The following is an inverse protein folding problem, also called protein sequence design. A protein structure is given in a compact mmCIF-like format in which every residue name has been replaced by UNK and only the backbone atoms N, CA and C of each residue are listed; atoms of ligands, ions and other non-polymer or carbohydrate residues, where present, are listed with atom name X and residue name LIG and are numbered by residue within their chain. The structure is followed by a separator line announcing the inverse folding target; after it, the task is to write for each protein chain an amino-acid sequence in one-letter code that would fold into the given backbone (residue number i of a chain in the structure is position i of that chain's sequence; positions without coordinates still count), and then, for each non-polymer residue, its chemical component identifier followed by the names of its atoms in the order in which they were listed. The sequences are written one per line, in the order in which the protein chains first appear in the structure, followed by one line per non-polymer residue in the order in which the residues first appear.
data_IF_979354687477
#
_entry.id   IF_979354687477
#
_cell.length_a   1.000
_cell.length_b   1.000
_cell.length_c   1.000
_cell.angle_alpha   90.00
_cell.angle_beta   90.00
_cell.angle_gamma   90.00
#
_symmetry.space_group_name_H-M   'P 1'
#
loop_
_entity.id
_entity.type
_entity.pdbx_description
1 polymer ?
#
# COMPACT_ATOMS: atom_id res chain seq x y z
N UNK A 1 -13.37 -12.68 -6.18
CA UNK A 1 -12.34 -11.98 -5.20
C UNK A 1 -11.45 -11.01 -6.24
N UNK A 2 -10.97 -10.48 -5.38
CA UNK A 2 -10.18 -8.96 -6.17
C UNK A 2 -8.80 -9.39 -5.41
N UNK A 3 -7.78 -8.65 -5.86
CA UNK A 3 -6.28 -8.41 -5.01
C UNK A 3 -6.20 -7.05 -5.09
N UNK A 4 -5.99 -6.54 -3.76
CA UNK A 4 -5.38 -5.93 -2.89
C UNK A 4 -4.58 -4.80 -3.56
N UNK A 5 -3.99 -3.69 -3.72
CA UNK A 5 -3.20 -3.68 -3.38
C UNK A 5 -2.92 -2.01 -2.88
N UNK A 6 -2.14 -1.66 -1.68
CA UNK A 6 -2.18 -0.97 -1.09
C UNK A 6 -1.23 -0.19 -1.43
N UNK A 7 -1.21 1.37 -1.75
CA UNK A 7 -0.44 2.23 -1.82
C UNK A 7 -0.07 3.42 -1.40
N UNK A 8 1.17 3.60 -1.04
CA UNK A 8 1.40 4.76 0.50
C UNK A 8 2.13 6.12 -0.43
N UNK A 9 3.01 6.16 -0.37
CA UNK A 9 4.66 6.94 -0.62
C UNK A 9 4.52 6.81 -2.19
N UNK A 10 4.26 5.30 -2.92
CA UNK A 10 4.93 5.08 -3.78
C UNK A 10 4.05 4.90 -5.31
N UNK A 11 3.12 5.95 -5.42
CA UNK A 11 2.13 6.07 -6.23
C UNK A 11 2.58 6.31 -7.82
N UNK A 12 2.94 5.31 -8.25
CA UNK A 12 3.91 5.15 -9.49
C UNK A 12 3.45 3.47 -10.13
N UNK A 13 3.65 3.96 -11.39
CA UNK A 13 3.60 2.18 -12.36
C UNK A 13 4.38 1.57 -12.29
N UNK A 14 5.31 2.56 -12.89
CA UNK A 14 6.53 1.80 -13.09
C UNK A 14 7.54 1.50 -11.90
N UNK A 15 7.98 0.42 -11.90
CA UNK A 15 9.08 0.12 -10.99
C UNK A 15 8.17 -0.31 -10.03
N UNK A 16 6.87 -0.85 -9.67
CA UNK A 16 6.03 -1.24 -8.17
C UNK A 16 6.00 -2.52 -8.43
N UNK A 17 6.90 -3.23 -7.71
CA UNK A 17 6.53 -4.51 -7.85
C UNK A 17 5.02 -5.20 -7.16
N UNK A 18 4.54 -4.26 -5.95
CA UNK A 18 2.88 -5.11 -5.52
C UNK A 18 2.22 -4.54 -6.76
N UNK A 19 1.96 -3.79 -7.24
CA UNK A 19 1.33 -3.64 -8.36
C UNK A 19 1.71 -4.60 -9.35
N UNK A 20 2.52 -4.85 -9.89
CA UNK A 20 3.24 -5.77 -10.91
C UNK A 20 2.65 -7.28 -10.47
N UNK A 21 2.93 -7.55 -9.06
CA UNK A 21 2.52 -8.89 -8.60
C UNK A 21 1.11 -9.16 -8.84
N UNK A 22 -0.20 -7.99 -8.13
CA UNK A 22 -1.33 -8.07 -8.14
C UNK A 22 -1.47 -8.16 -9.87
N UNK A 23 -1.08 -7.35 -10.82
CA UNK A 23 -1.51 -7.58 -12.22
C UNK A 23 -1.28 -8.91 -12.72
N UNK A 24 -0.38 -9.85 -12.20
CA UNK A 24 0.03 -11.09 -12.69
C UNK A 24 -0.73 -12.15 -11.79
N UNK A 25 -1.37 -11.77 -11.13
CA UNK A 25 -2.20 -12.79 -10.39
C UNK A 25 -3.40 -13.19 -11.28
N UNK A 26 -3.95 -12.30 -12.38
CA UNK A 26 -5.13 -12.94 -13.27
C UNK A 26 -6.40 -12.41 -12.47
N UNK A 27 -6.58 -12.01 -11.07
CA UNK A 27 -7.53 -11.68 -10.88
C UNK A 27 -7.75 -10.02 -10.94
N UNK A 28 -9.28 -8.90 -10.80
CA UNK A 28 -9.33 -8.00 -10.76
C UNK A 28 -8.63 -7.17 -9.77
N UNK A 29 -8.27 -6.31 -10.08
CA UNK A 29 -7.09 -5.94 -8.93
C UNK A 29 -7.55 -4.54 -8.49
N UNK A 30 -7.86 -3.98 -7.01
CA UNK A 30 -8.15 -2.95 -6.22
C UNK A 30 -6.93 -2.04 -5.53
N UNK A 31 -6.75 -0.77 -6.23
CA UNK A 31 -5.85 -0.17 -5.76
C UNK A 31 -6.41 0.37 -4.61
N UNK A 32 -5.75 0.79 -3.26
CA UNK A 32 -6.39 1.56 -2.28
C UNK A 32 -5.39 2.59 -1.78
N UNK A 33 -5.74 3.91 -1.31
CA UNK A 33 -4.62 4.71 -1.14
C UNK A 33 -5.22 4.99 0.74
N UNK A 34 -4.63 4.54 1.93
CA UNK A 34 -4.87 5.40 3.00
C UNK A 34 -4.72 6.39 3.91
N UNK A 35 -5.18 7.24 3.77
CA UNK A 35 -4.67 8.88 4.58
C UNK A 35 -4.52 8.38 5.87
N UNK A 36 -4.02 7.24 6.84
CA UNK A 36 -3.60 6.66 8.11
C UNK A 36 -3.34 7.47 8.94
N UNK A 37 -4.30 7.90 9.81
CA UNK A 37 -4.74 9.00 10.91
C UNK A 37 -3.83 8.98 12.01
N UNK A 38 -4.00 7.61 12.45
CA UNK A 38 -3.10 7.02 13.21
C UNK A 38 -1.37 7.13 13.47
N UNK A 39 -0.94 6.77 11.80
CA UNK A 39 0.86 6.77 11.84
C UNK A 39 1.08 7.78 11.78
N UNK A 40 0.21 8.29 11.09
CA UNK A 40 0.48 9.76 10.49
C UNK A 40 -0.08 11.22 11.25
N UNK A 41 -0.67 11.07 12.62
CA UNK A 41 -1.33 12.05 13.19
C UNK A 41 -0.28 13.26 13.57
N UNK A 42 1.12 12.75 14.03
CA UNK A 42 1.67 14.03 14.61
C UNK A 42 2.18 14.60 13.29
N UNK A 43 2.32 14.23 11.85
CA UNK A 43 2.28 14.82 11.10
C UNK A 43 1.11 15.85 10.52
N UNK A 44 0.50 17.08 11.38
CA UNK A 44 -0.48 17.81 10.40
C UNK A 44 0.15 17.76 9.16
N UNK A 45 -0.56 17.43 8.31
CA UNK A 45 0.31 17.73 6.48
C UNK A 45 0.86 19.52 6.78
N UNK A 46 1.60 19.86 6.44
CA UNK A 46 1.51 21.53 5.71
C UNK A 46 0.88 21.91 4.91
N UNK A 47 0.15 22.76 4.50
CA UNK A 47 -0.63 23.19 3.50
C UNK A 47 -0.28 23.03 1.89
N UNK A 48 1.17 23.10 2.09
CA UNK A 48 1.72 22.96 0.90
C UNK A 48 1.86 20.95 0.23
N UNK A 49 2.11 20.74 1.70
CA UNK A 49 2.50 19.34 1.39
C UNK A 49 1.21 18.37 1.23
N UNK A 50 0.49 18.93 1.84
CA UNK A 50 -1.21 18.41 1.91
C UNK A 50 -1.67 18.89 0.26
N UNK A 51 -1.58 19.92 -0.37
CA UNK A 51 -2.01 20.53 -1.74
C UNK A 51 -1.33 19.50 -2.89
N UNK A 52 0.44 19.61 -2.33
CA UNK A 52 1.31 18.88 -3.54
C UNK A 52 0.47 17.11 -3.00
N UNK A 53 0.17 15.99 -1.98
CA UNK A 53 -0.99 15.46 -2.37
C UNK A 53 -1.90 14.94 -2.67
N UNK A 54 -2.75 15.83 -2.44
CA UNK A 54 -3.97 16.07 -3.36
C UNK A 54 -3.92 15.88 -4.96
N UNK A 55 -3.11 16.72 -5.64
CA UNK A 55 -3.01 16.77 -6.56
C UNK A 55 -2.18 15.51 -7.44
N UNK A 56 -1.00 14.81 -6.47
CA UNK A 56 -0.27 14.26 -7.08
C UNK A 56 -1.32 12.44 -6.77
N UNK A 57 -2.35 12.43 -6.00
CA UNK A 57 -3.17 11.41 -5.64
C UNK A 57 -4.23 11.41 -6.97
N UNK A 58 -4.86 12.58 -7.31
CA UNK A 58 -6.10 12.86 -8.59
C UNK A 58 -5.13 12.81 -9.96
N UNK A 59 -3.79 12.90 -10.00
CA UNK A 59 -2.97 12.49 -11.12
C UNK A 59 -2.95 11.16 -11.61
N UNK A 60 -3.02 10.64 -10.11
CA UNK A 60 -2.04 9.18 -10.55
C UNK A 60 -3.51 8.49 -10.45
N UNK A 61 -4.59 8.35 -10.02
CA UNK A 61 -5.74 7.87 -10.26
C UNK A 61 -6.65 7.87 -11.61
N UNK A 62 -5.83 9.23 -12.04
CA UNK A 62 -6.45 9.04 -13.76
C UNK A 62 -5.29 8.42 -14.66
N UNK A 63 -3.80 8.82 -14.40
CA UNK A 63 -2.77 7.91 -14.83
C UNK A 63 -3.18 6.50 -14.69
N UNK A 64 -3.61 5.40 -13.54
CA UNK A 64 -4.01 4.43 -13.52
C UNK A 64 -4.67 3.71 -14.14
N UNK A 65 -6.55 4.09 -14.29
CA UNK A 65 -7.39 4.01 -14.81
C UNK A 65 -6.81 4.26 -16.57
N UNK A 66 -6.38 5.12 -16.96
CA UNK A 66 -5.71 5.92 -18.67
C UNK A 66 -4.76 4.29 -18.84
N UNK A 67 -3.97 3.57 -18.36
CA UNK A 67 -3.19 2.96 -18.68
C UNK A 67 -3.51 1.43 -18.46
N UNK A 68 -4.32 1.35 -17.32
CA UNK A 68 -4.49 -0.02 -17.31
C UNK A 68 -6.20 -0.97 -17.27
N UNK A 69 -7.01 0.56 -16.82
CA UNK A 69 -8.19 0.24 -16.51
C UNK A 69 -8.09 0.09 -14.98
N UNK A 70 -7.50 0.59 -14.06
CA UNK A 70 -7.98 -0.24 -13.03
C UNK A 70 -8.29 1.22 -12.41
N UNK A 71 -9.13 1.43 -11.25
CA UNK A 71 -9.64 2.10 -10.15
C UNK A 71 -9.38 1.92 -9.23
N UNK A 72 -8.63 3.25 -7.91
CA UNK A 72 -8.48 3.91 -7.12
C UNK A 72 -9.45 4.04 -6.31
N UNK A 73 -9.51 3.69 -5.30
CA UNK A 73 -10.35 4.15 -4.16
C UNK A 73 -9.33 4.58 -2.76
N UNK A 74 -10.18 5.52 -1.89
CA UNK A 74 -9.25 6.21 -1.09
C UNK A 74 -10.13 5.96 0.20
N UNK A 75 -9.51 5.90 0.79
CA UNK A 75 -10.24 6.21 2.67
C UNK A 75 -9.08 6.87 3.67
N UNK A 76 -9.70 7.34 4.71
CA UNK A 76 -8.81 8.26 5.51
C UNK A 76 -9.15 7.73 6.98
N UNK A 77 -8.51 7.14 8.28
CA UNK A 77 -8.36 6.40 9.12
C UNK A 77 -7.09 5.42 9.67
N UNK A 78 -7.82 4.83 10.44
CA UNK A 78 -6.45 3.50 10.73
C UNK A 78 -6.88 2.38 9.46
N UNK A 79 -5.07 2.27 9.36
CA UNK A 79 -5.12 1.64 8.29
C UNK A 79 -5.56 0.26 8.59
N UNK A 80 -5.42 -0.28 9.70
CA UNK A 80 -5.68 -1.97 10.10
C UNK A 80 -7.11 -1.51 10.11
N UNK A 81 -7.56 -1.15 10.98
CA UNK A 81 -9.51 -1.37 10.48
C UNK A 81 -9.86 -1.06 9.40
N UNK A 82 -9.56 -0.45 8.65
CA UNK A 82 -9.41 -0.25 6.95
C UNK A 82 -9.74 -1.64 6.21
N UNK A 83 -8.27 -2.38 5.92
CA UNK A 83 -8.05 -3.11 5.55
C UNK A 83 -8.90 -4.37 6.00
N UNK A 84 -9.40 -4.37 7.62
CA UNK A 84 -9.24 -5.91 7.91
C UNK A 84 -11.74 -5.46 7.88
N UNK A 85 -11.65 -4.51 7.22
CA UNK A 85 -12.95 -4.62 7.08
C UNK A 85 -13.31 -4.66 5.41
N UNK A 86 -12.37 -4.34 4.61
CA UNK A 86 -12.20 -4.81 2.91
C UNK A 86 -12.27 -5.98 2.90
N UNK A 87 -11.83 -6.91 3.61
CA UNK A 87 -11.45 -7.66 3.30
C UNK A 87 -12.94 -9.30 4.08
N UNK A 88 -13.08 -8.22 5.14
CA UNK A 88 -14.54 -8.75 5.67
C UNK A 88 -15.81 -8.65 5.09
N UNK A 89 -15.88 -7.24 3.95
CA UNK A 89 -16.60 -7.61 2.77
C UNK A 89 -16.55 -8.41 1.96
N UNK A 90 -15.33 -9.78 2.22
CA UNK A 90 -15.19 -10.99 1.08
C UNK A 90 -15.22 -10.32 -0.01
N UNK A 91 -14.72 -9.44 -0.66
CA UNK A 91 -14.06 -8.56 -1.65
C UNK A 91 -12.56 -8.70 -2.07
N UNK A 92 -11.74 -9.18 -1.14
CA UNK A 92 -10.31 -9.28 -1.32
C UNK A 92 -9.34 -10.97 -1.18
N UNK A 93 -9.10 -11.53 -1.48
CA UNK A 93 -8.24 -12.67 -1.24
C UNK A 93 -7.05 -12.31 -1.20
N UNK A 94 -6.28 -11.42 -1.73
CA UNK A 94 -4.68 -11.33 -1.54
C UNK A 94 -4.71 -9.83 -1.38
N UNK A 95 -3.75 -9.64 -0.74
CA UNK A 95 -3.06 -7.83 -0.30
C UNK A 95 -1.53 -8.10 -1.03
N UNK A 96 -1.46 -6.95 -1.59
CA UNK A 96 0.25 -6.70 -1.72
C UNK A 96 0.16 -4.94 -1.56
N UNK A 97 1.94 -4.70 -1.01
CA UNK A 97 2.47 -3.76 -0.66
C UNK A 97 3.54 -3.66 -0.94
N UNK A 98 4.17 -2.35 -1.14
CA UNK A 98 6.06 -2.36 -1.27
C UNK A 98 6.04 -1.95 0.20
N UNK A 99 7.03 -2.52 0.86
CA UNK A 99 7.72 -1.95 1.99
C UNK A 99 8.23 -0.47 2.47
N UNK A 100 7.55 -0.42 3.48
CA UNK A 100 8.04 0.84 4.02
C UNK A 100 9.27 0.70 5.58
N UNK A 101 10.14 1.84 5.06
CA UNK A 101 11.41 1.81 5.92
C UNK A 101 11.58 2.37 7.28
N UNK A 102 10.30 3.06 7.88
CA UNK A 102 10.30 3.82 8.84
C UNK A 102 9.81 3.16 10.19
N UNK A 103 10.29 3.25 11.26
CA UNK A 103 10.05 2.03 12.20
C UNK A 103 8.44 1.78 12.50
N UNK A 104 7.63 3.38 12.70
CA UNK A 104 6.43 3.21 12.72
C UNK A 104 5.52 2.31 11.80
N UNK A 105 5.76 2.58 10.63
CA UNK A 105 5.29 1.84 9.77
C UNK A 105 5.18 0.24 9.27
N UNK A 106 6.77 -0.26 9.81
CA UNK A 106 7.14 -1.36 9.86
C UNK A 106 6.79 -2.22 10.97
N UNK A 107 6.28 -1.48 12.11
CA UNK A 107 5.94 -2.24 13.29
C UNK A 107 4.00 -2.36 12.63
N UNK A 108 3.59 -1.59 12.32
CA UNK A 108 2.47 -1.81 11.81
C UNK A 108 1.83 -2.81 10.60
N UNK A 109 3.06 -2.91 9.49
CA UNK A 109 2.58 -3.55 8.32
C UNK A 109 2.97 -5.28 9.29
N UNK A 110 3.88 -4.94 10.08
CA UNK A 110 4.24 -6.66 10.71
C UNK A 110 2.90 -7.17 12.03
N UNK A 111 2.49 -6.35 12.05
CA UNK A 111 1.06 -6.64 12.68
C UNK A 111 -0.02 -6.90 11.80
N UNK A 112 -0.09 -6.12 11.40
CA UNK A 112 -1.05 -5.93 10.32
C UNK A 112 -1.21 -7.49 9.57
N UNK A 113 0.14 -7.60 8.54
CA UNK A 113 0.66 -8.92 7.93
C UNK A 113 0.14 -10.44 8.92
N UNK A 114 0.68 -10.28 10.17
CA UNK A 114 0.49 -11.39 10.95
C UNK A 114 -0.87 -11.45 11.34
N UNK A 115 -2.02 -10.40 11.23
CA UNK A 115 -3.29 -10.65 11.73
C UNK A 115 -3.89 -11.16 9.81
N UNK A 116 -3.77 -10.71 9.04
CA UNK A 116 -4.03 -10.88 7.70
C UNK A 116 -3.87 -12.59 7.30
N UNK A 117 -3.11 -12.66 7.46
CA UNK A 117 -2.39 -14.20 7.62
C UNK A 117 -3.14 -15.25 8.27
N UNK A 118 -3.50 -14.63 10.02
CA UNK A 118 -4.09 -15.35 10.95
C UNK A 118 -5.41 -15.56 10.02
N UNK A 119 -5.98 -14.54 9.58
CA UNK A 119 -7.90 -14.57 8.98
C UNK A 119 -7.51 -15.44 7.45
N UNK A 120 -6.48 -15.82 6.76
CA UNK A 120 -6.19 -17.07 5.69
C UNK A 120 -5.98 -16.04 4.62
N UNK A 121 -5.86 -14.76 5.14
CA UNK A 121 -5.23 -14.00 3.72
C UNK A 121 -3.96 -14.18 3.58
N UNK A 122 -3.97 -13.76 1.77
CA UNK A 122 -2.82 -14.28 1.38
C UNK A 122 -2.22 -12.65 1.26
N UNK A 123 -0.60 -12.17 1.46
CA UNK A 123 -0.66 -11.49 2.09
C UNK A 123 0.72 -11.54 1.46
N UNK A 124 1.16 -10.10 0.62
CA UNK A 124 2.37 -10.05 -0.32
C UNK A 124 3.63 -8.42 -0.12
N UNK A 125 4.34 -8.67 0.34
CA UNK A 125 5.15 -7.16 0.36
C UNK A 125 6.33 -7.54 -0.12
N UNK A 126 7.18 -6.34 -0.53
CA UNK A 126 7.85 -6.06 -1.86
C UNK A 126 9.30 -5.02 -1.57
N UNK A 127 10.51 -5.06 -1.85
CA UNK A 127 10.87 -3.72 -1.73
C UNK A 127 10.24 -2.86 -2.14
N UNK A 128 10.62 -1.28 -1.09
CA UNK A 128 9.71 -0.42 -1.42
C UNK A 128 11.03 0.81 -2.26
N UNK A 129 10.59 1.99 -1.92
CA UNK A 129 12.04 3.43 -2.17
C UNK A 129 12.86 2.67 -1.65
N UNK A 130 14.19 1.51 -1.87
CA UNK A 130 14.87 1.91 -1.48
C UNK A 130 15.96 0.84 -2.92
N UNK A 131 16.96 1.16 -2.72
CA UNK A 131 18.15 0.91 -4.20
C UNK A 131 18.76 -0.79 -3.73
N UNK A 132 18.90 -1.04 -2.21
CA UNK A 132 19.13 -2.49 -1.94
C UNK A 132 18.31 -2.40 -0.53
N UNK A 133 17.92 -3.40 0.11
CA UNK A 133 17.01 -3.87 1.02
C UNK A 133 18.48 -3.91 2.41
N UNK A 134 17.79 -2.78 2.98
CA UNK A 134 18.82 -2.61 4.13
C UNK A 134 19.69 -3.92 5.01
N UNK A 135 18.87 -4.93 5.26
CA UNK A 135 19.32 -6.13 6.19
C UNK A 135 20.08 -7.35 4.57
N UNK A 136 20.33 -6.45 3.62
CA UNK A 136 21.26 -7.00 2.74
C UNK A 136 22.68 -6.88 2.40
N UNK A 137 22.88 -5.41 3.15
CA UNK A 137 23.93 -4.84 3.32
C UNK A 137 24.47 -5.43 4.83
N UNK A 138 25.88 -5.97 4.59
CA UNK A 138 26.25 -7.14 5.72
C UNK A 138 27.79 -6.30 5.79
N UNK A 139 28.24 -5.77 7.27
CA UNK A 139 29.61 -5.89 7.66
C UNK A 139 30.45 -7.21 7.12
N UNK A 140 31.52 -7.06 6.61
CA UNK A 140 32.16 -8.27 6.83
C UNK A 140 33.18 -8.81 7.87
N UNK A 141 32.15 -9.28 9.01
CA UNK A 141 32.64 -9.87 9.54
C UNK A 141 32.51 -11.42 9.94
#
# INVERSE_FOLDING_TARGET
MKHLVWLRNDLRLHDNPALYYACQSGAPVMVIYIFDEKHEAHAKLGGARAWWLESNLKFFQAFLYDKLGITMQFYQGDSSEIIHALIAEGLVSDISWNRSYEPKHISRDQELKSQLLAAGVSVHSYPGNVLIEPFAITTGS
#
